data_IF_212468168715
#
_entry.id   IF_212468168715
#
_cell.length_a   1.000
_cell.length_b   1.000
_cell.length_c   1.000
_cell.angle_alpha   90.00
_cell.angle_beta   90.00
_cell.angle_gamma   90.00
#
_symmetry.space_group_name_H-M   'P 1'
#
loop_
_entity.id
_entity.type
_entity.pdbx_description
1 polymer ?
#
# COMPACT_ATOMS: atom_id res chain seq x y z
N UNK A 1 12.00 16.09 19.21
CA UNK A 1 11.48 15.45 20.50
C UNK A 1 10.34 14.26 19.46
N UNK A 2 10.28 12.98 19.54
CA UNK A 2 9.47 12.63 18.64
C UNK A 2 8.06 12.66 19.23
N UNK A 3 6.89 13.26 18.17
CA UNK A 3 5.85 13.17 18.39
C UNK A 3 5.06 12.36 18.93
N UNK A 4 4.87 12.33 20.15
CA UNK A 4 4.09 11.55 20.74
C UNK A 4 2.58 11.07 20.49
N UNK A 5 2.69 10.27 19.33
CA UNK A 5 1.23 10.25 18.77
C UNK A 5 0.60 9.32 19.23
N UNK A 6 -0.21 9.36 20.14
CA UNK A 6 -0.94 8.97 21.05
C UNK A 6 -2.23 8.38 19.86
N UNK A 7 -2.02 6.52 20.46
CA UNK A 7 -2.55 5.69 19.21
C UNK A 7 -3.89 6.49 19.61
N UNK A 8 -4.71 6.13 19.04
CA UNK A 8 -6.12 6.40 19.23
C UNK A 8 -6.33 5.14 19.25
N UNK A 9 -7.74 5.07 20.41
CA UNK A 9 -8.54 3.71 20.76
C UNK A 9 -9.60 2.93 19.45
N UNK A 10 -9.27 1.86 19.76
CA UNK A 10 -10.62 1.14 18.17
C UNK A 10 -11.70 1.52 18.78
N UNK A 11 -12.56 2.30 19.49
CA UNK A 11 -13.84 3.08 19.97
C UNK A 11 -13.74 4.20 18.97
N UNK A 12 -13.00 4.88 19.03
CA UNK A 12 -12.44 6.09 18.59
C UNK A 12 -12.43 5.67 16.89
N UNK A 13 -11.46 5.06 16.77
CA UNK A 13 -11.06 5.29 15.21
C UNK A 13 -12.36 4.49 14.59
N UNK A 14 -13.35 3.27 15.32
CA UNK A 14 -14.41 2.78 14.82
C UNK A 14 -15.77 4.32 14.85
N UNK A 15 -15.40 4.81 15.23
CA UNK A 15 -16.78 6.40 15.49
C UNK A 15 -16.20 7.14 14.18
N UNK A 16 -15.09 7.39 14.32
CA UNK A 16 -14.53 8.45 12.91
C UNK A 16 -14.77 7.86 11.71
N UNK A 17 -14.85 6.62 11.73
CA UNK A 17 -14.78 5.46 10.24
C UNK A 17 -16.38 5.67 9.94
N UNK A 18 -17.42 5.30 11.26
CA UNK A 18 -19.28 5.23 10.89
C UNK A 18 -19.51 6.50 10.99
N UNK A 19 -18.64 7.61 11.32
CA UNK A 19 -18.93 8.90 10.68
C UNK A 19 -18.70 9.12 8.90
N UNK A 20 -17.38 8.50 8.59
CA UNK A 20 -17.05 9.00 7.10
C UNK A 20 -18.15 8.09 6.58
N UNK A 21 -18.59 6.85 6.81
CA UNK A 21 -19.39 5.90 6.16
C UNK A 21 -20.98 6.63 6.18
N UNK A 22 -20.96 7.32 7.22
CA UNK A 22 -22.29 8.44 7.17
C UNK A 22 -22.44 9.36 5.86
N UNK A 23 -21.13 9.37 6.21
CA UNK A 23 -21.35 10.98 4.83
C UNK A 23 -20.95 10.31 3.41
N UNK A 24 -20.74 8.94 3.33
CA UNK A 24 -20.36 8.64 1.72
C UNK A 24 -22.32 7.78 1.77
N UNK A 25 -22.99 7.21 2.43
CA UNK A 25 -24.22 7.00 2.63
C UNK A 25 -25.08 8.28 2.61
N UNK A 26 -25.27 9.03 2.59
CA UNK A 26 -25.95 10.83 2.83
C UNK A 26 -25.33 11.04 1.40
N UNK A 27 -24.66 10.79 0.98
CA UNK A 27 -24.35 11.54 -0.65
C UNK A 27 -25.09 10.21 -1.64
N UNK A 28 -24.70 8.93 -0.82
CA UNK A 28 -25.12 8.43 -2.28
C UNK A 28 -27.05 8.11 -2.45
N UNK A 29 -27.59 8.31 -1.15
CA UNK A 29 -28.60 8.31 -1.27
C UNK A 29 -29.44 10.00 -1.80
N UNK A 30 -28.66 10.74 -2.05
CA UNK A 30 -28.81 12.25 -3.08
C UNK A 30 -28.50 11.67 -4.55
N UNK A 31 -27.83 10.75 -5.06
CA UNK A 31 -27.28 10.41 -5.81
C UNK A 31 -28.45 9.42 -5.87
N UNK A 32 -29.12 8.64 -5.65
CA UNK A 32 -30.38 7.69 -5.49
C UNK A 32 -31.74 8.34 -6.09
N UNK A 33 -31.55 10.00 -5.79
CA UNK A 33 -33.06 10.26 -6.83
C UNK A 33 -32.98 10.46 -7.66
N UNK A 34 -31.63 10.40 -8.24
CA UNK A 34 -31.44 10.94 -9.77
C UNK A 34 -31.14 9.71 -10.25
N UNK A 35 -30.73 8.69 -10.21
CA UNK A 35 -29.95 6.98 -10.28
C UNK A 35 -30.60 6.43 -9.69
N UNK A 36 -31.88 5.38 -9.37
CA UNK A 36 -32.00 4.93 -8.60
C UNK A 36 -31.26 3.45 -8.56
N UNK A 37 -30.66 3.05 -9.67
CA UNK A 37 -30.29 1.98 -10.19
C UNK A 37 -28.85 1.95 -9.65
N UNK A 38 -28.06 3.29 -8.99
CA UNK A 38 -26.70 2.92 -8.73
C UNK A 38 -26.60 2.07 -7.33
N UNK A 39 -25.14 1.47 -8.46
CA UNK A 39 -24.59 0.34 -7.73
C UNK A 39 -24.05 1.12 -6.13
N UNK A 40 -24.30 0.05 -4.74
CA UNK A 40 -23.87 1.01 -3.88
C UNK A 40 -22.49 0.47 -3.96
N UNK A 41 -21.88 1.16 -2.74
CA UNK A 41 -20.29 0.89 -2.25
C UNK A 41 -20.21 -0.44 -1.29
N UNK A 42 -18.93 -1.02 -1.30
CA UNK A 42 -18.61 -1.95 0.06
C UNK A 42 -17.26 -1.46 0.45
N UNK A 43 -17.54 -1.72 1.95
CA UNK A 43 -16.43 -1.01 2.49
C UNK A 43 -15.05 -1.82 3.13
N UNK A 44 -14.27 -1.68 3.33
CA UNK A 44 -13.55 -2.23 4.04
C UNK A 44 -12.86 -1.28 5.24
N UNK A 45 -12.50 -2.25 6.41
CA UNK A 45 -12.23 -1.32 7.88
C UNK A 45 -10.83 -1.82 8.56
N UNK A 46 -10.81 -1.14 9.26
CA UNK A 46 -9.05 -1.50 9.81
C UNK A 46 -7.96 -0.64 9.28
N UNK A 47 -6.42 -1.16 9.37
CA UNK A 47 -5.86 -0.54 8.93
C UNK A 47 -4.15 -1.39 9.59
N UNK A 48 -3.82 -1.40 8.82
CA UNK A 48 -2.18 -2.28 9.28
C UNK A 48 -1.70 -1.48 10.34
N UNK A 49 -0.95 -1.59 11.46
CA UNK A 49 -0.39 -1.09 12.80
C UNK A 49 0.65 -2.21 12.63
N UNK A 50 2.01 -1.90 12.43
CA UNK A 50 2.82 -0.38 12.01
C UNK A 50 2.26 0.23 10.70
N UNK A 51 2.38 1.46 10.23
CA UNK A 51 2.26 1.78 8.89
C UNK A 51 3.00 0.65 7.56
N UNK A 52 2.48 1.08 6.85
CA UNK A 52 3.20 0.13 5.70
C UNK A 52 4.52 1.16 5.14
N UNK A 53 5.38 0.47 4.01
CA UNK A 53 6.20 0.86 3.36
C UNK A 53 6.84 1.58 3.71
N UNK A 54 7.61 1.79 5.51
CA UNK A 54 8.74 2.63 5.60
C UNK A 54 9.04 1.53 7.43
N UNK A 55 9.76 1.03 6.82
CA UNK A 55 10.69 -0.06 7.77
C UNK A 55 12.06 0.85 8.07
N UNK A 56 11.77 2.07 8.86
CA UNK A 56 12.98 2.75 9.28
C UNK A 56 13.57 2.07 10.22
N UNK A 57 14.75 1.51 9.92
CA UNK A 57 15.88 0.94 10.82
C UNK A 57 15.13 -0.75 11.11
N UNK A 58 16.33 -1.74 11.07
CA UNK A 58 16.47 -3.05 11.17
C UNK A 58 16.07 -3.45 12.70
N UNK A 59 15.41 -4.53 12.56
CA UNK A 59 15.24 -5.08 14.03
C UNK A 59 13.52 -5.13 14.51
N UNK A 60 12.81 -4.67 13.72
CA UNK A 60 11.75 -5.20 14.83
C UNK A 60 11.11 -6.35 14.01
N UNK A 61 10.86 -7.89 14.64
CA UNK A 61 10.21 -8.44 13.68
C UNK A 61 8.53 -8.03 13.22
N UNK A 62 8.33 -7.87 12.30
CA UNK A 62 7.11 -7.73 11.24
C UNK A 62 5.98 -8.32 12.29
N UNK A 63 5.22 -8.11 12.80
CA UNK A 63 4.55 -8.45 14.15
C UNK A 63 2.95 -8.86 13.19
N UNK A 64 2.93 -9.70 13.07
CA UNK A 64 1.67 -10.14 12.71
C UNK A 64 0.24 -10.02 13.53
N UNK A 65 -0.81 -9.44 12.80
CA UNK A 65 -1.75 -8.80 13.60
C UNK A 65 -2.47 -9.98 14.30
N UNK A 66 -2.24 -10.05 15.66
CA UNK A 66 -3.06 -10.78 17.11
C UNK A 66 -4.34 -11.13 16.77
N UNK A 67 -5.34 -12.38 16.77
CA UNK A 67 -6.55 -12.58 16.72
C UNK A 67 -7.81 -12.02 17.47
N UNK A 68 -6.86 -11.46 18.57
CA UNK A 68 -7.74 -11.01 19.33
C UNK A 68 -7.69 -9.18 19.22
N UNK A 69 -6.81 -8.68 18.73
CA UNK A 69 -7.15 -7.29 18.26
C UNK A 69 -7.57 -7.20 16.46
N UNK A 70 -7.71 -8.24 15.62
CA UNK A 70 -8.52 -8.54 14.40
C UNK A 70 -10.25 -8.70 15.30
N UNK A 71 -10.30 -9.49 16.22
CA UNK A 71 -11.67 -9.45 16.34
C UNK A 71 -12.24 -7.64 17.34
N UNK A 72 -11.19 -7.51 18.01
CA UNK A 72 -11.67 -6.76 18.74
C UNK A 72 -11.80 -5.04 17.79
N UNK A 73 -11.53 -4.90 16.84
CA UNK A 73 -11.75 -4.23 15.65
C UNK A 73 -12.88 -4.34 14.60
N UNK A 74 -13.37 -5.39 14.67
CA UNK A 74 -14.28 -6.12 13.72
C UNK A 74 -15.29 -5.56 14.64
N UNK A 75 -15.33 -5.67 15.84
CA UNK A 75 -16.78 -5.53 16.72
C UNK A 75 -16.67 -4.31 17.27
N UNK A 76 -15.57 -3.42 17.63
CA UNK A 76 -16.08 -1.99 17.74
C UNK A 76 -16.51 -1.32 16.40
N UNK A 77 -15.90 -1.76 15.04
CA UNK A 77 -17.01 -0.97 13.89
C UNK A 77 -18.50 -1.34 14.32
N UNK A 78 -18.38 -2.57 14.35
CA UNK A 78 -20.00 -3.51 14.33
C UNK A 78 -20.81 -2.41 15.14
N UNK A 79 -20.58 -2.00 16.30
CA UNK A 79 -20.90 -1.25 17.50
C UNK A 79 -21.18 0.14 16.92
N UNK A 80 -20.03 0.87 16.61
CA UNK A 80 -20.12 2.09 16.20
C UNK A 80 -21.08 2.02 14.92
N UNK A 81 -20.78 1.33 13.63
CA UNK A 81 -22.07 1.57 12.83
C UNK A 81 -23.44 1.33 13.69
N UNK A 82 -23.31 0.83 14.01
CA UNK A 82 -24.93 -0.10 14.63
C UNK A 82 -24.71 1.60 15.29
N UNK A 83 -24.34 2.10 15.95
CA UNK A 83 -24.70 3.50 17.20
C UNK A 83 -25.48 4.68 15.81
N UNK A 84 -24.78 4.65 14.67
CA UNK A 84 -24.76 5.54 13.31
C UNK A 84 -26.01 5.22 12.71
N UNK A 85 -26.85 4.07 13.30
CA UNK A 85 -27.72 3.26 12.27
C UNK A 85 -27.41 2.79 11.07
N UNK A 86 -26.48 2.90 10.97
CA UNK A 86 -25.75 1.82 9.67
C UNK A 86 -25.84 0.69 9.26
N UNK A 87 -26.23 -0.61 9.45
CA UNK A 87 -26.94 -1.50 9.85
C UNK A 87 -26.65 -1.47 7.96
N UNK A 88 -27.59 -1.56 7.18
CA UNK A 88 -27.28 -1.55 5.85
C UNK A 88 -25.93 -1.63 4.73
N UNK A 89 -25.09 -0.46 5.39
CA UNK A 89 -23.81 -0.19 5.11
C UNK A 89 -22.45 -1.40 5.97
N UNK A 90 -22.88 -1.53 7.17
CA UNK A 90 -22.27 -3.08 7.85
C UNK A 90 -22.57 -4.17 7.23
N UNK A 91 -23.63 -4.67 6.46
CA UNK A 91 -23.95 -5.50 5.42
C UNK A 91 -22.91 -5.66 4.36
N UNK A 92 -22.86 -4.47 4.09
CA UNK A 92 -21.59 -4.18 2.75
C UNK A 92 -19.91 -4.07 3.08
N UNK A 93 -20.00 -4.47 4.41
CA UNK A 93 -18.20 -4.22 4.91
C UNK A 93 -17.66 -5.91 4.58
N UNK A 94 -16.85 -6.17 3.64
CA UNK A 94 -16.49 -7.15 2.58
C UNK A 94 -15.29 -7.55 3.22
N UNK A 95 -13.95 -6.42 4.31
CA UNK A 95 -12.70 -6.78 4.06
C UNK A 95 -12.51 -6.23 5.59
N UNK A 96 -11.45 -6.76 6.19
CA UNK A 96 -11.05 -6.12 7.35
C UNK A 96 -8.74 -5.87 6.77
N UNK A 97 -8.45 -4.88 7.15
CA UNK A 97 -6.72 -4.87 6.82
C UNK A 97 -6.25 -5.42 8.25
N UNK A 98 -5.08 -5.95 7.98
CA UNK A 98 -4.62 -6.94 8.58
C UNK A 98 -3.26 -7.14 8.42
N UNK A 99 -1.95 -7.15 9.25
CA UNK A 99 -0.84 -8.23 8.67
C UNK A 99 -0.72 -8.87 8.52
N UNK A 100 -0.42 -9.79 7.85
CA UNK A 100 -0.34 -10.79 7.52
C UNK A 100 1.33 -11.72 7.74
N UNK A 101 2.23 -10.80 7.60
CA UNK A 101 3.65 -11.01 8.20
C UNK A 101 4.39 -10.80 7.08
N UNK A 102 3.37 -9.88 5.76
CA UNK A 102 4.15 -9.44 4.72
C UNK A 102 4.68 -8.07 4.57
N UNK A 103 5.83 -7.98 4.46
CA UNK A 103 6.76 -6.52 3.63
C UNK A 103 7.56 -6.35 3.34
N UNK A 104 7.96 -5.53 2.52
CA UNK A 104 9.25 -4.76 1.84
C UNK A 104 10.16 -3.99 2.35
N UNK A 105 11.54 -3.92 2.32
CA UNK A 105 12.24 -2.76 2.51
C UNK A 105 13.24 -2.29 1.49
N UNK A 106 14.45 -1.54 1.65
CA UNK A 106 14.92 -1.49 0.27
C UNK A 106 16.08 -2.77 -0.51
N UNK A 107 16.04 -3.66 0.25
CA UNK A 107 16.58 -4.94 -0.39
C UNK A 107 15.90 -5.95 -0.22
N UNK A 108 15.20 -6.13 0.55
CA UNK A 108 15.08 -7.50 1.58
C UNK A 108 13.15 -7.60 1.29
N UNK A 109 12.76 -8.54 1.14
CA UNK A 109 11.00 -9.00 1.45
C UNK A 109 10.56 -10.41 2.37
N UNK A 110 9.94 -10.07 3.26
CA UNK A 110 9.54 -11.15 4.03
C UNK A 110 8.42 -11.45 3.53
N UNK A 111 8.62 -12.90 3.06
CA UNK A 111 7.31 -13.79 2.53
C UNK A 111 6.67 -14.03 3.29
N UNK A 112 5.45 -13.96 2.39
CA UNK A 112 4.08 -14.66 3.77
C UNK A 112 4.67 -16.02 3.52
N UNK A 113 4.01 -16.20 5.26
CA UNK A 113 4.25 -17.80 5.91
C UNK A 113 2.74 -18.27 6.53
N UNK A 114 2.22 -18.98 5.68
CA UNK A 114 0.45 -19.04 5.92
C UNK A 114 0.76 -20.10 7.69
N UNK A 115 1.91 -20.93 7.78
CA UNK A 115 1.82 -21.82 8.89
C UNK A 115 1.75 -20.34 10.39
N UNK A 116 2.28 -19.16 10.15
CA UNK A 116 2.44 -18.25 10.98
C UNK A 116 1.49 -17.46 11.40
N UNK A 117 0.81 -17.06 9.68
CA UNK A 117 -0.16 -16.10 9.88
C UNK A 117 -1.67 -16.97 10.48
N UNK A 118 -1.82 -18.50 10.62
CA UNK A 118 -3.26 -19.53 10.42
C UNK A 118 -3.48 -18.70 11.60
N UNK A 119 -3.05 -18.72 13.16
CA UNK A 119 -4.35 -18.12 14.34
C UNK A 119 -5.19 -17.37 13.77
N UNK A 120 -4.69 -15.80 12.90
CA UNK A 120 -5.04 -14.71 12.36
C UNK A 120 -6.18 -15.04 11.56
N UNK A 121 -6.13 -16.09 10.18
CA UNK A 121 -6.62 -16.62 9.37
C UNK A 121 -8.03 -16.98 9.95
N UNK A 122 -8.03 -17.76 10.90
CA UNK A 122 -8.70 -18.15 11.64
C UNK A 122 -10.17 -17.84 11.93
N UNK A 123 -9.56 -16.51 12.46
CA UNK A 123 -10.53 -15.83 12.89
C UNK A 123 -12.08 -15.28 11.83
N UNK A 124 -11.55 -15.62 10.29
CA UNK A 124 -12.49 -15.32 9.59
C UNK A 124 -13.63 -16.35 9.33
N UNK A 125 -12.99 -17.72 10.40
CA UNK A 125 -14.35 -19.10 10.23
C UNK A 125 -15.39 -18.01 11.16
N UNK A 126 -15.68 -17.50 11.99
CA UNK A 126 -16.43 -16.66 12.83
C UNK A 126 -17.44 -15.05 11.70
N UNK A 127 -16.38 -15.00 10.65
CA UNK A 127 -17.24 -14.06 9.75
C UNK A 127 -17.38 -14.08 8.85
N UNK A 128 -18.51 -15.18 8.32
CA UNK A 128 -17.82 -15.51 6.86
C UNK A 128 -18.29 -14.59 5.67
N UNK A 129 -18.76 -13.44 6.05
CA UNK A 129 -18.64 -12.03 5.06
C UNK A 129 -17.34 -10.99 4.45
N UNK A 130 -16.71 -12.01 5.46
CA UNK A 130 -15.43 -10.84 5.41
C UNK A 130 -14.30 -11.78 4.62
N UNK A 131 -13.82 -11.06 4.24
CA UNK A 131 -11.89 -11.36 3.82
C UNK A 131 -10.54 -10.39 4.60
N UNK A 132 -9.69 -11.22 4.50
CA UNK A 132 -8.46 -10.03 5.16
C UNK A 132 -8.26 -9.47 3.97
N UNK A 133 -7.63 -8.09 3.72
CA UNK A 133 -6.83 -7.42 2.85
C UNK A 133 -5.10 -7.35 3.32
N UNK A 134 -4.88 -7.66 2.76
CA UNK A 134 -3.27 -7.66 2.84
C UNK A 134 -2.55 -6.28 1.55
N UNK A 135 -1.79 -5.34 2.94
CA UNK A 135 -0.87 -4.07 1.80
C UNK A 135 0.23 -4.60 2.25
N UNK A 136 1.34 -3.83 1.40
CA UNK A 136 2.30 -4.16 1.01
C UNK A 136 3.02 -5.79 0.43
N UNK A 137 1.85 -6.23 -0.40
CA UNK A 137 2.01 -8.06 -0.75
C UNK A 137 2.63 -7.57 -2.18
N UNK A 138 3.55 -6.28 -1.83
CA UNK A 138 4.23 -6.31 -3.63
C UNK A 138 5.74 -7.37 -2.92
N UNK A 139 6.02 -7.56 -4.45
CA UNK A 139 7.15 -8.36 -4.69
C UNK A 139 7.33 -9.80 -4.17
N UNK A 140 6.17 -10.54 -3.67
CA UNK A 140 5.84 -11.46 -3.02
C UNK A 140 5.94 -12.66 -4.46
N UNK A 141 5.92 -14.35 -4.41
CA UNK A 141 6.70 -15.01 -5.12
C UNK A 141 4.71 -15.32 -5.64
N UNK A 142 4.76 -15.70 -6.52
CA UNK A 142 3.43 -16.07 -6.84
C UNK A 142 2.71 -17.57 -5.69
N UNK A 143 3.54 -18.38 -5.31
CA UNK A 143 3.05 -19.42 -4.83
C UNK A 143 2.94 -18.41 -3.45
N UNK A 144 3.34 -17.70 -2.51
CA UNK A 144 2.94 -16.58 -2.13
C UNK A 144 2.05 -15.99 -1.64
N UNK A 145 1.74 -15.23 -3.07
CA UNK A 145 0.32 -14.65 -3.49
C UNK A 145 -0.69 -15.89 -3.39
N UNK A 146 -0.81 -17.29 -3.65
CA UNK A 146 -1.66 -18.07 -3.67
C UNK A 146 -2.41 -18.54 -2.45
N UNK A 147 -1.00 -18.62 -1.66
CA UNK A 147 -0.98 -18.97 -0.47
C UNK A 147 -2.04 -18.01 0.92
N UNK A 148 -1.69 -16.81 0.61
CA UNK A 148 -2.92 -15.89 1.07
C UNK A 148 -3.87 -15.66 0.70
N UNK A 149 -4.11 -15.87 -0.35
CA UNK A 149 -5.50 -15.94 -0.96
C UNK A 149 -6.30 -17.35 -0.33
N UNK A 150 -5.79 -18.44 -0.29
CA UNK A 150 -6.34 -19.63 0.31
C UNK A 150 -6.68 -19.49 1.69
N UNK A 151 -5.91 -18.87 2.49
CA UNK A 151 -5.82 -18.83 4.05
C UNK A 151 -6.70 -17.79 4.43
N UNK A 152 -7.30 -16.68 3.16
CA UNK A 152 -8.19 -15.60 3.46
C UNK A 152 -8.15 -14.24 3.15
N UNK A 153 -7.06 -14.01 2.77
CA UNK A 153 -5.96 -12.99 2.34
C UNK A 153 -6.71 -12.52 0.85
N UNK A 154 -7.34 -12.45 0.75
CA UNK A 154 -8.47 -12.43 -0.81
C UNK A 154 -8.11 -10.81 -1.16
N UNK A 155 -8.33 -10.13 -0.53
CA UNK A 155 -7.95 -8.33 -1.15
C UNK A 155 -6.31 -8.39 -0.98
N UNK A 156 -5.54 -8.24 -2.00
CA UNK A 156 -4.10 -8.23 -2.62
C UNK A 156 -3.66 -6.91 -2.78
N UNK A 157 -3.39 -6.11 -1.84
CA UNK A 157 -2.66 -4.41 -2.82
C UNK A 157 -1.41 -4.30 -3.13
N UNK A 158 -1.00 -3.98 -4.28
CA UNK A 158 0.25 -4.25 -5.26
C UNK A 158 0.53 -2.23 -5.36
N UNK A 159 1.59 -2.22 -5.53
CA UNK A 159 1.56 -0.30 -6.07
C UNK A 159 3.35 -0.69 -6.37
N UNK A 160 4.27 -0.20 -5.36
CA UNK A 160 5.40 -0.19 -5.80
C UNK A 160 6.05 -1.23 -6.64
N UNK A 161 5.78 -2.81 -6.85
CA UNK A 161 6.23 -3.61 -7.54
C UNK A 161 5.98 -3.30 -9.27
N UNK A 162 4.54 -2.38 -9.24
CA UNK A 162 4.47 -2.11 -10.73
C UNK A 162 5.32 -0.85 -11.31
N UNK A 163 5.76 -0.31 -10.42
CA UNK A 163 6.03 1.16 -10.71
C UNK A 163 7.66 0.73 -10.88
N UNK A 164 8.27 -0.16 -10.20
CA UNK A 164 9.18 -0.68 -9.72
C UNK A 164 9.67 -1.48 -11.11
N UNK A 165 8.98 -2.15 -11.41
CA UNK A 165 8.84 -2.86 -12.92
C UNK A 165 8.67 -2.26 -14.22
N UNK A 166 7.86 -0.97 -13.84
CA UNK A 166 8.11 -0.31 -14.65
C UNK A 166 9.37 0.53 -15.28
N UNK A 167 10.10 1.28 -14.10
CA UNK A 167 11.14 1.64 -14.00
C UNK A 167 12.16 0.74 -14.78
N UNK A 168 12.61 -0.21 -14.36
CA UNK A 168 13.15 -1.87 -14.72
C UNK A 168 13.13 -1.81 -16.32
N UNK A 169 11.70 -1.40 -16.85
CA UNK A 169 11.88 -1.42 -18.20
C UNK A 169 12.41 0.25 -18.96
N UNK A 170 12.11 0.96 -17.82
CA UNK A 170 12.64 2.19 -18.78
C UNK A 170 14.23 2.15 -18.82
N UNK A 171 15.03 1.79 -17.59
CA UNK A 171 16.05 1.55 -17.43
C UNK A 171 16.88 0.48 -18.47
N UNK A 172 16.09 -0.59 -18.57
CA UNK A 172 16.43 -1.19 -20.05
C UNK A 172 16.47 -0.73 -20.92
N UNK A 173 15.42 0.11 -21.63
CA UNK A 173 15.05 0.66 -22.69
C UNK A 173 16.02 2.11 -23.08
N UNK A 174 16.83 2.52 -21.83
CA UNK A 174 17.37 3.72 -21.92
C UNK A 174 19.18 3.05 -22.24
N UNK A 175 19.13 1.81 -21.73
CA UNK A 175 20.74 0.78 -22.30
C UNK A 175 20.23 0.58 -23.79
N UNK A 176 19.37 0.45 -24.37
CA UNK A 176 19.40 0.23 -25.26
C UNK A 176 19.19 1.19 -26.44
N UNK A 177 18.56 2.29 -26.11
CA UNK A 177 19.12 3.84 -26.37
C UNK A 177 20.28 3.98 -27.06
N UNK A 178 21.02 3.92 -25.55
CA UNK A 178 22.37 3.91 -25.62
C UNK A 178 23.82 3.46 -26.33
N UNK A 179 22.95 2.01 -26.83
CA UNK A 179 23.73 1.32 -28.06
C UNK A 179 23.11 1.40 -29.28
N UNK A 180 22.21 2.03 -29.54
CA UNK A 180 21.60 2.28 -30.77
C UNK A 180 22.09 3.95 -31.28
N UNK A 181 22.44 4.95 -30.15
CA UNK A 181 22.53 6.31 -30.74
C UNK A 181 23.80 6.42 -29.98
N UNK A 182 24.82 6.52 -30.74
CA UNK A 182 26.28 6.64 -30.26
C UNK A 182 26.91 7.95 -30.19
N UNK A 183 25.64 9.12 -30.72
CA UNK A 183 25.86 10.33 -30.55
C UNK A 183 24.96 10.61 -28.79
N UNK A 184 25.84 10.93 -27.99
CA UNK A 184 25.30 11.26 -26.95
C UNK A 184 23.94 12.38 -26.71
N UNK A 185 24.02 13.13 -27.82
CA UNK A 185 22.80 14.34 -27.89
C UNK A 185 21.97 14.43 -28.71
N UNK A 186 21.92 12.45 -29.13
CA UNK A 186 20.51 12.30 -29.59
C UNK A 186 19.87 11.32 -28.44
N UNK A 187 20.20 11.16 -27.62
CA UNK A 187 20.11 10.07 -26.00
C UNK A 187 18.81 11.09 -25.05
N UNK A 188 18.12 10.44 -24.43
CA UNK A 188 17.24 11.08 -23.37
C UNK A 188 18.05 11.44 -21.95
N UNK A 189 18.59 10.64 -21.88
CA UNK A 189 19.28 10.49 -20.41
C UNK A 189 18.26 10.51 -19.14
N UNK A 190 17.38 9.75 -19.41
CA UNK A 190 16.04 9.18 -18.81
C UNK A 190 16.39 8.92 -17.40
N UNK A 191 17.53 8.30 -16.84
CA UNK A 191 17.85 7.73 -15.52
C UNK A 191 18.94 9.27 -14.67
N UNK A 192 19.78 9.66 -15.97
CA UNK A 192 19.98 11.11 -15.21
C UNK A 192 19.10 11.96 -14.70
N UNK A 193 18.24 12.03 -15.40
CA UNK A 193 16.95 13.19 -15.43
C UNK A 193 16.54 12.58 -14.10
N UNK A 194 15.69 11.65 -14.22
CA UNK A 194 15.07 11.17 -13.06
C UNK A 194 15.99 11.43 -11.90
N UNK A 195 17.41 11.02 -11.55
CA UNK A 195 18.15 10.93 -10.61
C UNK A 195 18.42 12.69 -10.39
N UNK A 196 18.39 13.55 -11.21
CA UNK A 196 18.80 15.03 -10.75
C UNK A 196 17.15 16.25 -10.36
N UNK A 197 16.08 15.30 -10.64
CA UNK A 197 14.67 15.33 -10.21
C UNK A 197 14.53 15.56 -9.02
N UNK A 198 14.95 14.33 -8.75
CA UNK A 198 15.06 13.44 -7.46
C UNK A 198 15.71 14.35 -6.31
N UNK A 199 16.74 14.53 -6.76
CA UNK A 199 18.13 15.65 -6.39
C UNK A 199 17.68 16.78 -5.69
N UNK A 200 16.80 17.82 -6.55
CA UNK A 200 16.27 19.01 -6.52
C UNK A 200 15.04 18.73 -5.79
N UNK A 201 14.30 18.19 -5.60
CA UNK A 201 13.45 17.83 -4.45
C UNK A 201 13.44 16.49 -4.12
N UNK A 202 13.83 16.41 -2.80
CA UNK A 202 14.48 14.98 -2.15
C UNK A 202 12.99 14.94 -1.01
N UNK A 203 11.96 15.26 -0.96
CA UNK A 203 11.04 15.21 0.07
C UNK A 203 10.15 13.79 -0.13
N UNK A 204 10.19 12.94 -1.41
CA UNK A 204 9.91 11.71 -1.24
C UNK A 204 10.20 10.83 -1.21
N UNK A 205 11.56 11.34 -0.85
CA UNK A 205 12.60 9.86 -0.61
C UNK A 205 13.93 10.09 0.75
N UNK A 206 13.98 11.19 0.87
CA UNK A 206 15.14 11.89 1.85
C UNK A 206 14.54 11.21 3.27
N UNK A 207 13.52 11.06 3.75
CA UNK A 207 12.94 10.37 4.69
C UNK A 207 13.22 9.09 5.12
N UNK A 208 13.28 8.07 3.88
CA UNK A 208 13.07 6.81 3.25
C UNK A 208 14.46 6.33 3.30
N UNK A 209 15.56 6.88 2.50
CA UNK A 209 17.07 6.52 2.14
C UNK A 209 17.95 7.71 3.42
N UNK A 210 18.54 6.67 3.66
CA UNK A 210 19.59 7.05 4.65
C UNK A 210 21.08 6.10 3.96
N UNK A 211 22.55 6.10 4.69
CA UNK A 211 23.73 5.98 4.15
C UNK A 211 24.35 7.00 3.19
N UNK A 212 26.12 6.70 2.52
CA UNK A 212 26.57 7.62 2.23
C UNK A 212 25.76 8.21 0.74
N UNK A 213 26.45 8.98 0.06
CA UNK A 213 26.03 9.56 -1.12
C UNK A 213 25.75 8.87 -2.41
N UNK A 214 26.69 7.18 -2.41
CA UNK A 214 27.17 6.45 -3.43
C UNK A 214 25.55 5.23 -3.35
N UNK A 215 25.58 5.08 -1.79
CA UNK A 215 24.38 4.15 -1.15
C UNK A 215 23.05 4.87 -1.63
N UNK A 216 23.06 6.36 -0.98
CA UNK A 216 21.47 6.83 -1.73
C UNK A 216 21.52 7.50 -2.81
N UNK A 217 22.58 7.33 -3.93
CA UNK A 217 22.11 7.25 -5.05
C UNK A 217 21.76 5.92 -5.66
N UNK A 218 22.17 4.48 -5.50
CA UNK A 218 22.04 3.55 -5.43
C UNK A 218 20.35 3.41 -5.32
N UNK A 219 20.18 3.57 -3.92
CA UNK A 219 18.65 3.65 -3.56
C UNK A 219 17.90 4.65 -4.42
N UNK A 220 18.09 5.86 -4.73
CA UNK A 220 17.12 6.32 -5.47
C UNK A 220 16.76 5.69 -6.40
N UNK A 221 18.23 4.43 -7.58
CA UNK A 221 17.75 4.16 -8.49
C UNK A 221 17.31 2.82 -8.73
N UNK A 222 17.22 2.40 -7.48
CA UNK A 222 16.92 0.45 -7.23
C UNK A 222 16.55 0.20 -6.13
N UNK A 223 16.15 1.16 -4.80
CA UNK A 223 15.12 0.37 -3.73
C UNK A 223 13.95 -0.05 -4.19
N UNK A 224 13.67 -1.39 -3.55
CA UNK A 224 12.50 -1.96 -3.89
C UNK A 224 11.32 -1.24 -2.82
N UNK A 225 11.55 -0.08 -2.48
CA UNK A 225 10.68 1.22 -1.64
C UNK A 225 10.00 1.97 -2.56
N UNK A 226 10.99 1.63 -4.04
CA UNK A 226 10.67 2.34 -5.21
C UNK A 226 10.05 4.40 -5.39
N UNK A 227 10.79 4.64 -4.34
CA UNK A 227 10.16 6.47 -4.11
C UNK A 227 10.26 7.35 -5.47
N UNK A 228 11.20 6.29 -6.24
CA UNK A 228 10.99 7.32 -7.07
C UNK A 228 9.82 7.60 -8.32
N UNK A 229 8.74 6.66 -7.69
CA UNK A 229 7.52 6.67 -8.76
C UNK A 229 6.91 7.70 -8.08
N UNK A 230 7.29 8.62 -7.25
CA UNK A 230 6.69 9.95 -6.96
C UNK A 230 7.08 11.25 -8.39
N UNK A 231 7.93 11.02 -8.89
CA UNK A 231 8.81 11.19 -10.00
C UNK A 231 8.57 11.10 -11.91
N UNK A 232 7.62 10.19 -11.28
CA UNK A 232 7.34 9.75 -13.13
C UNK A 232 6.15 10.72 -13.53
N UNK A 233 5.99 11.27 -12.79
CA UNK A 233 5.37 12.78 -13.96
C UNK A 233 5.67 14.23 -13.79
N UNK A 234 7.00 14.28 -13.10
CA UNK A 234 7.46 15.71 -13.60
C UNK A 234 7.98 15.65 -14.85
N UNK A 235 7.51 16.67 -15.67
CA UNK A 235 7.72 17.24 -16.74
C UNK A 235 8.89 16.91 -17.63
N UNK A 236 9.92 16.90 -17.08
CA UNK A 236 11.69 17.08 -17.49
C UNK A 236 11.50 15.49 -17.53
N UNK A 237 11.04 14.45 -16.61
CA UNK A 237 11.14 12.87 -16.63
C UNK A 237 9.99 12.65 -17.85
N UNK A 238 9.12 12.84 -17.76
CA UNK A 238 8.13 12.74 -18.94
C UNK A 238 8.54 12.69 -20.52
N UNK A 239 9.18 13.53 -20.45
CA UNK A 239 9.89 13.93 -22.07
C UNK A 239 10.95 13.47 -22.13
N UNK A 240 11.68 12.41 -21.50
CA UNK A 240 12.70 11.98 -20.85
C UNK A 240 12.37 10.25 -21.64
N UNK A 241 10.83 10.01 -21.16
CA UNK A 241 10.23 8.77 -21.90
C UNK A 241 9.82 8.83 -23.11
N UNK A 242 9.13 9.71 -23.50
CA UNK A 242 8.46 10.02 -24.97
C UNK A 242 8.73 11.87 -25.20
N UNK A 243 10.02 11.68 -25.95
CA UNK A 243 10.13 12.57 -26.21
C UNK A 243 9.40 13.21 -27.67
N UNK A 244 8.51 14.75 -27.46
CA UNK A 244 7.66 15.17 -28.93
C UNK A 244 8.22 15.03 -30.35
#
# INVERSE_FOLDING_TARGET
MPLNIKTLSNAVIAERAAYLCLAAENKIQEIRKDNPNIRLPYYVIGSEVPIPGGAQDNHNELEITRPEDCVSTIESFRDAFSAFHLNSAWSRVIGVVVQPGVEFSDTEVIRYNSSKAKELCKVLDNYPNLVFEGHSTDYQTRDCLRDMVRDGIAILKVGPALTFALRQGLFALEFIESELYLDQSCRSDFRGVLDAVMMDNPIYWKSYYTGSEEALRFKRAFSQSDRCRYYLNDPRVEDSIEPD
#
